data_IF_596003212051
#
_entry.id   IF_596003212051
#
_cell.length_a   1.000
_cell.length_b   1.000
_cell.length_c   1.000
_cell.angle_alpha   90.00
_cell.angle_beta   90.00
_cell.angle_gamma   90.00
#
_symmetry.space_group_name_H-M   'P 1'
#
loop_
_entity.id
_entity.type
_entity.pdbx_description
1 polymer ?
#
# COMPACT_ATOMS: atom_id res chain seq x y z
N UNK A 1 2.23 18.42 -25.79
CA UNK A 1 3.15 17.69 -24.98
C UNK A 1 3.99 17.02 -25.54
N UNK A 2 5.71 17.02 -25.97
CA UNK A 2 5.68 16.33 -26.79
C UNK A 2 6.37 15.37 -25.97
N UNK A 3 6.74 13.83 -26.52
CA UNK A 3 6.61 12.50 -26.03
C UNK A 3 7.99 12.44 -24.88
N UNK A 4 8.42 12.38 -23.97
CA UNK A 4 9.91 11.52 -23.82
C UNK A 4 10.40 12.77 -22.72
N UNK A 5 9.73 14.19 -22.52
CA UNK A 5 9.82 14.55 -21.65
C UNK A 5 9.67 14.65 -19.77
N UNK A 6 10.64 14.34 -19.32
CA UNK A 6 10.60 14.08 -17.80
C UNK A 6 9.80 14.67 -17.02
N UNK A 7 9.52 15.47 -17.35
CA UNK A 7 8.56 16.77 -16.26
C UNK A 7 7.37 16.33 -17.24
N UNK A 8 7.01 15.88 -18.56
CA UNK A 8 5.21 15.71 -18.77
C UNK A 8 4.74 15.41 -17.58
N UNK A 9 4.64 14.16 -17.37
CA UNK A 9 3.56 13.32 -16.64
C UNK A 9 3.44 14.30 -15.27
N UNK A 10 4.42 14.85 -14.80
CA UNK A 10 4.18 15.54 -13.79
C UNK A 10 3.06 16.54 -13.88
N UNK A 11 3.83 17.68 -14.59
CA UNK A 11 2.86 18.86 -15.85
C UNK A 11 1.19 18.26 -16.02
N UNK A 12 1.07 17.41 -16.54
CA UNK A 12 -0.41 16.50 -17.05
C UNK A 12 -1.00 16.45 -15.88
N UNK A 13 -0.42 15.25 -14.70
CA UNK A 13 -1.17 15.24 -13.16
C UNK A 13 -1.49 16.73 -12.73
N UNK A 14 -0.58 17.41 -12.48
CA UNK A 14 -1.12 18.66 -11.92
C UNK A 14 -2.07 19.48 -12.38
N UNK A 15 -1.99 19.75 -14.13
CA UNK A 15 -3.07 20.06 -14.79
C UNK A 15 -4.57 18.96 -14.90
N UNK A 16 -4.21 17.73 -14.63
CA UNK A 16 -5.45 17.15 -14.27
C UNK A 16 -6.21 16.80 -12.79
N UNK A 17 -5.18 17.33 -12.14
CA UNK A 17 -5.80 17.38 -11.08
C UNK A 17 -6.32 18.46 -10.27
N UNK A 18 -6.05 20.07 -10.75
CA UNK A 18 -6.72 21.09 -11.04
C UNK A 18 -8.23 21.52 -11.88
N UNK A 19 -8.15 20.56 -12.60
CA UNK A 19 -9.58 20.03 -13.43
C UNK A 19 -10.51 19.33 -13.25
N UNK A 20 -9.78 18.19 -12.50
CA UNK A 20 -10.84 17.62 -11.69
C UNK A 20 -10.90 17.57 -10.41
N UNK A 21 -10.41 18.86 -10.08
CA UNK A 21 -11.00 19.11 -8.59
C UNK A 21 -12.12 19.49 -7.92
N UNK A 22 -12.90 19.35 -8.52
CA UNK A 22 -14.74 19.68 -8.61
C UNK A 22 -15.18 18.18 -7.69
N UNK A 23 -14.74 16.98 -8.14
CA UNK A 23 -15.50 15.96 -8.52
C UNK A 23 -13.62 14.96 -7.46
N UNK A 24 -12.95 15.30 -7.44
CA UNK A 24 -11.58 14.60 -7.12
C UNK A 24 -11.81 14.03 -5.51
N UNK A 25 -11.58 13.03 -5.31
CA UNK A 25 -12.09 11.74 -4.36
C UNK A 25 -13.61 12.29 -3.40
N UNK A 26 -14.49 12.49 -4.81
CA UNK A 26 -16.02 12.06 -4.37
C UNK A 26 -16.21 10.91 -5.32
N UNK A 27 -16.26 11.30 -6.85
CA UNK A 27 -16.68 10.02 -7.11
C UNK A 27 -15.31 9.89 -8.68
N UNK A 28 -14.22 11.16 -8.64
CA UNK A 28 -13.05 10.17 -9.26
C UNK A 28 -11.58 10.56 -8.90
N UNK A 29 -11.22 9.45 -9.20
CA UNK A 29 -9.56 9.41 -9.12
C UNK A 29 -9.04 9.45 -10.06
N UNK A 30 -7.73 10.52 -10.34
CA UNK A 30 -6.53 10.77 -11.35
C UNK A 30 -5.54 10.27 -10.73
N UNK A 31 -5.11 9.62 -12.30
CA UNK A 31 -3.85 9.62 -11.73
C UNK A 31 -2.69 9.22 -13.40
N UNK A 32 -2.13 10.45 -13.75
CA UNK A 32 -1.24 10.98 -14.76
C UNK A 32 -2.27 10.62 -15.79
N UNK A 33 -2.52 10.02 -16.79
CA UNK A 33 -3.56 9.94 -17.90
C UNK A 33 -5.21 8.93 -17.91
N UNK A 34 -4.69 8.39 -16.44
CA UNK A 34 -6.32 7.50 -16.41
C UNK A 34 -6.62 8.10 -14.96
N UNK A 35 -8.19 7.70 -15.59
CA UNK A 35 -9.08 8.53 -15.08
C UNK A 35 -10.30 7.67 -14.45
N UNK A 36 -10.18 6.86 -13.13
CA UNK A 36 -11.45 6.04 -12.59
C UNK A 36 -12.52 6.78 -12.14
N UNK A 37 -13.89 6.45 -12.38
CA UNK A 37 -14.93 7.28 -12.03
C UNK A 37 -15.59 6.31 -11.44
N UNK A 38 -15.62 6.42 -10.49
CA UNK A 38 -16.63 5.08 -9.52
C UNK A 38 -17.87 6.13 -8.43
N UNK A 39 -18.89 4.73 -8.14
CA UNK A 39 -20.68 5.58 -7.95
C UNK A 39 -21.27 4.32 -7.26
N UNK A 40 -22.17 4.12 -6.05
CA UNK A 40 -22.42 3.46 -5.63
C UNK A 40 -23.81 2.76 -6.56
N UNK A 41 -24.58 3.38 -7.30
CA UNK A 41 -25.98 3.30 -7.70
C UNK A 41 -25.42 3.49 -9.78
N UNK A 42 -26.02 2.83 -10.40
CA UNK A 42 -26.18 3.33 -12.24
C UNK A 42 -26.89 4.27 -12.29
N UNK A 43 -27.05 4.92 -11.52
CA UNK A 43 -28.29 6.41 -11.44
C UNK A 43 -26.66 7.68 -11.64
N UNK A 44 -26.55 7.21 -10.33
CA UNK A 44 -25.61 7.97 -9.79
C UNK A 44 -24.14 7.95 -10.92
N UNK A 45 -24.13 6.94 -11.38
CA UNK A 45 -22.59 7.05 -12.41
C UNK A 45 -22.95 7.22 -13.50
N UNK A 46 -24.43 7.15 -14.45
CA UNK A 46 -24.87 7.92 -15.11
C UNK A 46 -24.21 9.76 -15.11
N UNK A 47 -24.78 9.77 -14.00
CA UNK A 47 -24.54 11.65 -13.62
C UNK A 47 -22.95 12.14 -13.56
N UNK A 48 -22.34 11.07 -12.89
CA UNK A 48 -21.24 11.25 -12.42
C UNK A 48 -20.29 11.22 -13.80
N UNK A 49 -19.94 10.25 -15.07
CA UNK A 49 -19.84 10.16 -16.47
C UNK A 49 -20.04 11.21 -16.92
N UNK A 50 -21.58 11.60 -16.67
CA UNK A 50 -21.48 12.49 -18.02
C UNK A 50 -20.81 14.46 -17.66
N UNK A 51 -21.33 14.49 -16.18
CA UNK A 51 -20.45 15.39 -15.36
C UNK A 51 -18.75 15.56 -16.02
N UNK A 52 -18.05 14.40 -16.17
CA UNK A 52 -16.66 14.76 -16.12
C UNK A 52 -16.50 14.37 -17.86
N UNK A 53 -17.43 14.17 -18.65
CA UNK A 53 -17.16 13.88 -20.03
C UNK A 53 -17.78 15.49 -19.99
N UNK A 54 -18.74 16.19 -19.76
CA UNK A 54 -19.20 17.30 -19.76
C UNK A 54 -17.70 18.79 -19.49
N UNK A 55 -16.85 18.13 -18.23
CA UNK A 55 -15.29 18.77 -17.86
C UNK A 55 -14.59 18.55 -18.85
N UNK A 56 -14.32 17.74 -19.59
CA UNK A 56 -13.55 17.33 -20.37
C UNK A 56 -13.29 17.93 -21.35
N UNK A 57 -14.81 17.97 -22.06
CA UNK A 57 -15.33 18.94 -22.99
C UNK A 57 -14.92 20.54 -23.30
N UNK A 58 -14.98 20.92 -22.13
CA UNK A 58 -15.10 22.06 -21.66
C UNK A 58 -13.10 22.44 -21.74
N UNK A 59 -12.47 21.97 -21.09
CA UNK A 59 -11.20 21.94 -21.06
C UNK A 59 -10.57 21.32 -22.51
N UNK A 60 -11.50 20.64 -23.03
CA UNK A 60 -10.34 20.48 -24.31
C UNK A 60 -9.74 19.52 -23.93
N UNK A 61 -10.05 18.70 -23.25
CA UNK A 61 -9.54 17.03 -22.96
C UNK A 61 -10.32 15.88 -23.52
N UNK A 62 -9.06 14.89 -24.55
CA UNK A 62 -9.87 14.18 -24.92
C UNK A 62 -9.58 12.79 -24.21
N UNK A 63 -10.63 11.90 -24.23
CA UNK A 63 -9.87 10.37 -23.81
C UNK A 63 -10.04 9.83 -25.04
N UNK A 64 -8.69 8.62 -24.98
CA UNK A 64 -8.83 7.71 -26.29
C UNK A 64 -10.52 6.62 -26.19
N UNK A 65 -11.26 7.03 -27.07
CA UNK A 65 -12.63 5.81 -26.55
C UNK A 65 -12.23 3.96 -26.82
N UNK A 66 -11.17 3.57 -27.38
CA UNK A 66 -10.65 2.46 -28.06
C UNK A 66 -10.20 1.83 -26.44
N UNK A 67 -9.78 3.02 -25.44
CA UNK A 67 -9.16 2.68 -24.13
C UNK A 67 -9.76 3.11 -22.91
N UNK A 68 -11.02 3.40 -23.33
CA UNK A 68 -12.53 3.57 -22.39
C UNK A 68 -12.99 2.03 -22.19
N UNK A 69 -13.14 1.67 -20.69
CA UNK A 69 -14.12 0.87 -20.09
C UNK A 69 -14.89 1.78 -19.93
N UNK A 70 -16.54 1.07 -20.19
CA UNK A 70 -17.20 1.77 -19.05
C UNK A 70 -18.44 0.75 -18.50
N UNK A 71 -19.54 1.65 -17.49
CA UNK A 71 -19.89 0.20 -17.00
C UNK A 71 -19.82 -1.33 -16.29
N UNK A 72 -18.12 -1.22 -16.02
CA UNK A 72 -17.56 -2.10 -15.45
C UNK A 72 -18.01 -2.28 -13.65
N UNK A 73 -18.13 -3.65 -13.58
CA UNK A 73 -18.26 -3.80 -11.71
C UNK A 73 -17.27 -4.16 -11.14
N UNK A 74 -16.06 -3.72 -12.06
CA UNK A 74 -14.65 -4.68 -11.67
C UNK A 74 -13.90 -4.36 -12.50
N UNK A 75 -12.35 -3.09 -12.21
CA UNK A 75 -11.91 -2.64 -13.47
C UNK A 75 -10.57 -2.78 -12.93
N UNK A 76 -9.56 -2.82 -13.60
CA UNK A 76 -8.52 -2.64 -13.88
C UNK A 76 -7.65 -1.40 -13.92
N UNK A 77 -7.18 -0.84 -12.40
CA UNK A 77 -6.30 0.19 -12.37
C UNK A 77 -5.16 0.51 -11.59
N UNK A 78 -4.25 1.09 -11.88
CA UNK A 78 -2.85 0.99 -11.30
C UNK A 78 -2.32 -0.02 -11.10
N UNK A 79 -2.43 -1.35 -11.72
CA UNK A 79 -1.98 -2.86 -11.33
C UNK A 79 -2.64 -3.46 -10.16
N UNK A 80 -4.06 -3.32 -10.14
CA UNK A 80 -4.86 -3.61 -9.28
C UNK A 80 -6.17 -3.96 -9.68
N UNK A 81 -6.93 -4.68 -9.22
CA UNK A 81 -8.33 -5.11 -9.57
C UNK A 81 -9.24 -4.31 -8.51
N UNK A 82 -10.15 -3.50 -8.99
CA UNK A 82 -10.69 -2.90 -7.76
C UNK A 82 -12.48 -3.30 -8.41
N UNK A 83 -12.83 -3.91 -6.97
CA UNK A 83 -14.33 -4.22 -7.24
C UNK A 83 -15.07 -3.68 -6.10
N UNK A 84 -16.54 -4.04 -5.84
CA UNK A 84 -17.53 -4.05 -4.68
C UNK A 84 -16.38 -5.15 -3.61
N UNK A 85 -16.16 -6.00 -3.63
CA UNK A 85 -15.41 -6.31 -2.70
C UNK A 85 -14.38 -5.62 -1.90
N UNK A 86 -13.38 -5.17 -2.54
CA UNK A 86 -12.18 -4.62 -2.22
C UNK A 86 -11.37 -4.59 -3.29
N UNK A 87 -9.91 -4.33 -3.07
CA UNK A 87 -8.49 -4.30 -3.66
C UNK A 87 -8.08 -4.83 -4.00
N UNK A 88 -7.61 -5.84 -4.85
CA UNK A 88 -7.30 -6.89 -5.25
C UNK A 88 -5.93 -6.91 -5.93
N UNK A 89 -4.83 -7.87 -6.01
CA UNK A 89 -3.48 -7.94 -6.78
C UNK A 89 -4.35 -8.32 -8.29
N UNK A 90 -3.36 -7.38 -9.41
CA UNK A 90 -3.97 -8.11 -10.30
C UNK A 90 -2.91 -9.55 -11.12
N UNK A 91 -4.58 -10.49 -11.00
CA UNK A 91 -3.98 -12.11 -11.56
C UNK A 91 -2.61 -11.70 -12.80
N UNK A 92 -2.91 -10.91 -13.50
CA UNK A 92 -1.55 -10.68 -14.88
C UNK A 92 -0.57 -10.53 -14.31
N UNK A 93 -0.12 -9.72 -13.14
CA UNK A 93 1.05 -9.66 -12.32
C UNK A 93 1.39 -10.67 -11.22
N UNK A 94 0.39 -11.68 -10.55
CA UNK A 94 0.17 -12.39 -9.94
C UNK A 94 1.03 -14.05 -11.14
N UNK A 95 0.71 -13.91 -11.74
CA UNK A 95 0.99 -14.80 -13.17
C UNK A 95 1.95 -14.90 -13.21
N UNK A 96 2.71 -13.46 -13.48
CA UNK A 96 4.37 -13.25 -13.70
C UNK A 96 4.95 -13.78 -12.75
N UNK A 97 4.23 -13.00 -11.18
CA UNK A 97 5.37 -13.42 -10.13
C UNK A 97 5.51 -14.74 -10.30
N UNK A 98 4.56 -16.28 -10.66
CA UNK A 98 4.54 -17.77 -10.10
C UNK A 98 5.09 -18.44 -11.35
N UNK A 99 5.54 -17.75 -12.36
CA UNK A 99 6.37 -18.02 -13.61
C UNK A 99 7.86 -17.62 -13.27
N UNK A 100 8.22 -16.86 -12.18
CA UNK A 100 9.21 -15.93 -12.00
C UNK A 100 9.99 -17.23 -11.36
N UNK A 101 11.44 -16.99 -12.07
CA UNK A 101 12.63 -18.08 -11.91
C UNK A 101 12.93 -17.63 -11.05
N UNK A 102 14.02 -18.91 -9.78
CA UNK A 102 14.76 -18.59 -8.75
C UNK A 102 16.05 -17.13 -9.41
N UNK A 103 16.04 -16.13 -8.51
CA UNK A 103 17.11 -15.10 -9.25
C UNK A 103 17.99 -15.58 -8.73
N UNK A 104 19.28 -15.41 -9.76
CA UNK A 104 20.69 -15.74 -9.93
C UNK A 104 21.95 -14.76 -10.00
N UNK A 105 21.34 -13.54 -9.48
CA UNK A 105 21.58 -12.00 -9.46
C UNK A 105 21.31 -10.74 -8.30
N UNK A 106 21.86 -9.93 -7.52
CA UNK A 106 21.49 -9.16 -6.84
C UNK A 106 20.19 -8.17 -7.85
N UNK A 107 20.71 -8.03 -9.27
CA UNK A 107 20.22 -7.18 -10.06
C UNK A 107 18.38 -7.87 -10.10
N UNK A 108 18.34 -9.29 -10.33
CA UNK A 108 16.61 -9.95 -10.22
C UNK A 108 16.09 -9.49 -8.84
N UNK A 109 16.90 -10.46 -7.83
CA UNK A 109 16.47 -9.66 -6.90
C UNK A 109 16.06 -8.56 -6.48
N UNK A 110 16.57 -7.09 -6.73
CA UNK A 110 15.75 -6.46 -6.86
C UNK A 110 14.37 -5.75 -7.67
N UNK A 111 14.48 -6.47 -8.73
CA UNK A 111 13.74 -6.79 -9.51
C UNK A 111 12.48 -7.17 -8.92
N UNK A 112 12.72 -8.28 -8.48
CA UNK A 112 11.18 -9.24 -7.71
C UNK A 112 10.94 -8.44 -6.10
N UNK A 113 11.62 -7.90 -5.54
CA UNK A 113 11.81 -7.29 -4.32
C UNK A 113 10.86 -5.90 -4.90
N UNK A 114 11.46 -5.13 -5.71
CA UNK A 114 10.78 -3.85 -6.23
C UNK A 114 8.80 -4.43 -6.52
N UNK A 115 9.15 -5.41 -7.21
CA UNK A 115 7.13 -5.62 -7.76
C UNK A 115 6.41 -6.56 -6.45
N UNK A 116 7.37 -7.52 -5.55
CA UNK A 116 6.66 -7.88 -4.37
C UNK A 116 6.26 -7.02 -3.29
N UNK A 117 7.10 -5.88 -3.57
CA UNK A 117 7.31 -4.59 -2.31
C UNK A 117 5.74 -3.92 -2.73
N UNK A 118 5.90 -3.83 -4.32
CA UNK A 118 4.71 -2.96 -4.30
C UNK A 118 3.38 -3.54 -3.73
N UNK A 119 3.15 -4.43 -3.93
CA UNK A 119 2.33 -5.57 -2.95
C UNK A 119 2.32 -6.00 -1.44
N UNK A 120 3.49 -4.86 -1.31
CA UNK A 120 3.70 -5.31 0.32
C UNK A 120 2.12 -4.96 1.28
N UNK A 121 1.62 -4.08 0.91
CA UNK A 121 0.06 -4.19 1.55
C UNK A 121 -0.93 -5.30 1.76
N UNK A 122 -0.39 -6.17 1.07
CA UNK A 122 -1.20 -7.35 1.27
C UNK A 122 -0.54 -8.75 2.24
N UNK A 123 0.53 -8.54 2.56
CA UNK A 123 1.53 -9.54 3.08
C UNK A 123 1.69 -9.19 4.37
N UNK A 124 0.91 -10.06 5.03
CA UNK A 124 1.21 -10.14 6.84
C UNK A 124 2.82 -10.03 7.44
N UNK A 125 3.67 -8.85 7.71
CA UNK A 125 5.25 -9.12 7.87
C UNK A 125 6.35 -9.79 6.85
N UNK A 126 5.60 -9.04 5.72
CA UNK A 126 6.17 -8.79 4.67
C UNK A 126 8.35 -8.63 4.54
N UNK A 127 8.01 -7.67 5.42
CA UNK A 127 9.68 -7.32 6.01
C UNK A 127 10.35 -8.51 6.55
N UNK A 128 9.91 -8.88 7.06
CA UNK A 128 10.32 -9.99 8.15
C UNK A 128 10.82 -11.47 7.05
N UNK A 129 9.84 -11.38 6.07
CA UNK A 129 9.75 -12.81 5.12
C UNK A 129 11.36 -12.06 3.76
N UNK A 130 11.22 -10.88 3.40
CA UNK A 130 11.86 -10.56 2.58
C UNK A 130 13.45 -10.06 2.95
N UNK A 131 13.54 -10.60 4.40
CA UNK A 131 15.24 -9.85 4.82
C UNK A 131 16.20 -10.84 4.26
N UNK A 132 15.91 -12.29 4.19
CA UNK A 132 17.36 -12.91 3.82
C UNK A 132 17.15 -12.86 1.90
N UNK A 133 16.69 -12.30 1.49
CA UNK A 133 16.55 -11.90 0.09
C UNK A 133 17.17 -10.27 0.00
N UNK A 134 16.85 -9.29 0.93
CA UNK A 134 17.14 -8.25 1.18
C UNK A 134 18.53 -8.08 1.68
N UNK A 135 19.33 -8.79 2.01
CA UNK A 135 20.44 -9.03 2.16
C UNK A 135 21.50 -9.12 1.57
N UNK A 136 21.28 -10.61 0.21
CA UNK A 136 21.51 -10.53 -1.33
C UNK A 136 21.89 -9.39 -1.54
N UNK A 137 20.88 -8.18 -1.63
CA UNK A 137 21.15 -6.94 -2.04
C UNK A 137 22.14 -5.60 -2.12
N UNK A 138 22.79 -6.27 -0.55
CA UNK A 138 23.59 -5.47 -0.22
C UNK A 138 25.42 -5.68 -0.68
N UNK A 139 25.83 -4.31 -0.80
CA UNK A 139 27.01 -4.41 -1.69
C UNK A 139 28.15 -5.26 -0.75
N UNK A 140 27.88 -5.13 -0.03
CA UNK A 140 29.48 -5.81 0.85
C UNK A 140 29.47 -7.47 0.89
N UNK A 141 27.75 -7.96 0.53
CA UNK A 141 28.17 -9.21 0.87
C UNK A 141 27.80 -10.82 -0.69
N UNK A 142 28.62 -11.66 -0.31
CA UNK A 142 28.58 -12.39 -1.72
C UNK A 142 27.38 -13.15 -1.72
N UNK A 143 26.95 -13.29 -3.31
CA UNK A 143 25.51 -13.85 -3.55
C UNK A 143 25.65 -15.04 -3.27
N UNK A 144 25.19 -15.82 -2.11
CA UNK A 144 24.82 -17.42 -1.89
C UNK A 144 23.65 -17.26 -1.48
N UNK A 145 23.05 -17.97 -2.74
CA UNK A 145 21.61 -18.66 -2.32
C UNK A 145 21.69 -19.53 -1.83
N UNK A 146 21.15 -19.85 -0.60
CA UNK A 146 20.96 -21.02 0.50
C UNK A 146 19.59 -21.34 0.74
N UNK A 147 18.97 -22.53 1.35
CA UNK A 147 18.14 -22.93 1.83
C UNK A 147 16.75 -21.51 2.67
N UNK A 148 17.39 -20.67 3.44
CA UNK A 148 16.20 -19.79 3.80
C UNK A 148 16.45 -18.22 3.03
N UNK A 149 16.52 -18.47 1.80
CA UNK A 149 16.73 -17.29 0.95
C UNK A 149 15.54 -17.88 -0.13
N UNK A 150 15.99 -19.39 -0.64
CA UNK A 150 14.71 -20.26 -0.90
C UNK A 150 13.50 -20.27 -0.56
N UNK A 151 13.44 -20.90 0.66
CA UNK A 151 12.27 -20.52 1.17
C UNK A 151 11.33 -18.86 1.20
N UNK A 152 12.30 -17.99 1.71
CA UNK A 152 11.93 -16.55 1.54
C UNK A 152 11.19 -16.20 0.54
N UNK A 153 11.79 -16.85 -0.71
CA UNK A 153 11.29 -16.41 -2.28
C UNK A 153 10.10 -17.24 -2.71
N UNK A 154 9.94 -18.63 -2.28
CA UNK A 154 8.64 -19.53 -2.58
C UNK A 154 7.39 -19.04 -1.56
N UNK A 155 7.74 -18.52 -0.40
CA UNK A 155 6.77 -17.87 0.54
C UNK A 155 6.12 -16.61 -0.23
N UNK A 156 6.72 -15.77 -0.41
CA UNK A 156 6.11 -14.39 -1.45
C UNK A 156 5.39 -14.88 -2.33
N UNK A 157 6.31 -15.91 -3.05
CA UNK A 157 5.34 -16.73 -4.52
C UNK A 157 3.93 -17.03 -3.77
N UNK A 158 4.14 -17.71 -2.93
CA UNK A 158 2.63 -18.24 -2.21
C UNK A 158 1.98 -17.17 -1.75
N UNK A 159 2.62 -16.39 -0.71
CA UNK A 159 1.45 -15.40 -0.15
C UNK A 159 1.19 -14.50 -1.56
N UNK A 160 1.86 -14.20 -2.12
CA UNK A 160 1.45 -13.17 -3.62
C UNK A 160 -0.02 -13.93 -3.94
N UNK A 161 0.66 -15.00 -4.75
CA UNK A 161 -0.77 -15.82 -5.09
C UNK A 161 -2.11 -15.97 -4.09
N UNK A 162 -1.75 -16.34 -2.62
CA UNK A 162 -2.95 -16.20 -1.56
C UNK A 162 -3.58 -15.30 -1.11
N UNK A 163 -3.05 -13.70 -1.61
CA UNK A 163 -3.61 -12.54 -1.07
C UNK A 163 -4.49 -12.14 -0.87
N UNK A 164 -5.08 -12.14 0.45
CA UNK A 164 -6.74 -11.52 0.30
C UNK A 164 -7.06 -10.41 -0.04
N UNK A 165 -8.28 -10.54 -0.31
CA UNK A 165 -8.82 -8.99 -0.49
C UNK A 165 -8.69 -8.23 0.46
N UNK A 166 -8.46 -6.61 0.18
CA UNK A 166 -8.16 -5.63 0.70
C UNK A 166 -9.58 -4.67 0.76
N UNK A 167 -10.01 -4.81 1.77
CA UNK A 167 -10.98 -3.61 2.06
C UNK A 167 -11.06 -2.34 1.74
N UNK A 168 -11.65 -1.63 1.08
CA UNK A 168 -11.87 0.31 1.29
C UNK A 168 -12.11 0.53 2.72
N UNK A 169 -11.96 1.94 3.03
CA UNK A 169 -12.04 2.06 4.29
C UNK A 169 -13.34 2.64 3.80
N UNK A 170 -14.58 2.21 4.84
CA UNK A 170 -15.45 3.24 4.47
C UNK A 170 -15.56 3.78 6.19
N UNK A 171 -16.32 5.47 5.66
CA UNK A 171 -16.29 6.62 7.03
C UNK A 171 -14.99 6.55 7.45
N UNK A 172 -15.16 7.36 8.94
CA UNK A 172 -14.01 7.39 9.72
C UNK A 172 -14.43 6.38 10.94
N UNK A 173 -14.61 5.95 11.31
CA UNK A 173 -15.54 5.11 12.52
C UNK A 173 -14.32 4.05 12.43
N UNK A 174 -14.34 3.38 13.87
CA UNK A 174 -14.07 2.38 14.00
C UNK A 174 -12.69 1.53 13.46
N UNK A 175 -11.66 2.56 13.17
CA UNK A 175 -10.48 2.24 12.97
C UNK A 175 -9.41 1.21 13.91
N UNK A 176 -9.46 0.10 13.49
CA UNK A 176 -8.33 -0.53 14.89
C UNK A 176 -6.94 -0.93 14.38
N UNK A 177 -6.37 -0.84 15.34
CA UNK A 177 -4.61 -1.19 14.84
C UNK A 177 -4.17 -2.44 15.61
N UNK A 178 -3.71 -3.41 14.89
CA UNK A 178 -3.12 -4.35 15.30
C UNK A 178 -1.12 -4.28 14.99
N UNK A 179 -0.37 -4.01 16.54
CA UNK A 179 0.72 -3.69 16.77
C UNK A 179 1.58 -5.01 17.31
N UNK A 180 2.63 -5.09 16.23
CA UNK A 180 3.54 -6.34 17.30
C UNK A 180 5.22 -5.63 16.58
N UNK A 181 6.19 -5.57 17.59
CA UNK A 181 7.50 -5.72 17.18
C UNK A 181 7.96 -6.90 17.92
N UNK A 182 9.31 -7.07 17.12
CA UNK A 182 10.08 -8.42 17.49
C UNK A 182 11.95 -7.47 17.17
N UNK A 183 12.40 -8.77 17.33
CA UNK A 183 13.74 -8.69 17.51
C UNK A 183 14.78 -8.43 15.62
N UNK A 184 13.56 -8.57 14.65
CA UNK A 184 13.30 -8.79 13.58
C UNK A 184 13.20 -7.51 12.86
N UNK A 185 11.72 -7.15 13.35
CA UNK A 185 11.31 -6.15 12.48
C UNK A 185 9.59 -5.57 13.46
N UNK A 186 9.24 -4.36 13.03
CA UNK A 186 7.86 -4.11 13.30
C UNK A 186 6.76 -4.70 12.13
N UNK A 187 5.97 -5.32 12.67
CA UNK A 187 4.64 -5.68 12.10
C UNK A 187 3.13 -4.58 12.37
N UNK A 188 2.49 -4.73 11.71
CA UNK A 188 0.93 -3.90 11.77
C UNK A 188 0.08 -4.82 10.76
N UNK A 189 -1.06 -4.71 11.29
CA UNK A 189 -2.70 -4.89 10.77
C UNK A 189 -3.37 -3.93 11.14
N UNK A 190 -3.96 -3.16 10.00
CA UNK A 190 -5.03 -2.07 9.92
C UNK A 190 -6.18 -2.65 9.78
N UNK A 191 -7.52 -2.57 10.52
CA UNK A 191 -8.64 -3.30 10.36
C UNK A 191 -9.81 -2.06 10.84
N UNK A 192 -11.09 -2.03 10.02
CA UNK A 192 -12.41 -1.50 10.15
C UNK A 192 -13.50 -2.72 9.91
N UNK A 193 -14.46 -2.54 11.19
CA UNK A 193 -15.82 -3.12 11.18
C UNK A 193 -15.32 -4.82 10.64
N UNK A 194 -13.76 -5.21 11.39
CA UNK A 194 -13.04 -6.78 11.38
C UNK A 194 -12.57 -6.61 10.15
N UNK A 195 -12.46 -5.72 9.15
CA UNK A 195 -11.90 -6.81 7.54
C UNK A 195 -10.69 -5.86 7.37
N UNK A 196 -9.52 -6.32 6.87
CA UNK A 196 -8.44 -5.77 6.64
C UNK A 196 -8.27 -4.96 5.67
N UNK A 197 -7.84 -3.85 5.67
CA UNK A 197 -7.90 -2.76 4.47
C UNK A 197 -6.46 -2.63 4.17
N UNK A 198 -5.46 -3.32 5.19
CA UNK A 198 -3.68 -2.86 4.85
C UNK A 198 -3.33 -3.99 5.78
N UNK A 199 -1.57 -4.06 5.36
CA UNK A 199 -0.29 -4.46 6.05
C UNK A 199 0.64 -3.70 6.36
N UNK A 200 1.09 -3.31 6.72
CA UNK A 200 2.53 -2.99 7.37
C UNK A 200 3.16 -3.80 7.35
N UNK A 201 4.76 -3.19 7.21
CA UNK A 201 5.82 -4.30 7.86
C UNK A 201 7.31 -3.48 7.72
N UNK A 202 8.27 -3.61 8.80
CA UNK A 202 9.65 -2.64 8.66
C UNK A 202 10.58 -3.29 9.57
N UNK A 203 11.35 -3.60 8.49
CA UNK A 203 12.84 -3.95 9.43
C UNK A 203 13.50 -2.99 10.44
N UNK A 204 14.07 -3.47 11.45
CA UNK A 204 14.45 -2.56 12.37
C UNK A 204 15.87 -1.78 12.04
N UNK A 205 16.02 -0.66 11.94
CA UNK A 205 17.08 0.11 11.72
C UNK A 205 18.18 -0.35 13.03
N UNK A 206 19.17 -0.43 12.84
CA UNK A 206 20.57 -0.48 13.46
C UNK A 206 20.59 -0.12 14.53
N UNK A 207 20.03 1.17 14.93
CA UNK A 207 20.23 1.92 16.36
C UNK A 207 18.70 1.34 17.25
N UNK A 208 17.91 0.72 16.28
CA UNK A 208 16.33 0.10 16.89
C UNK A 208 16.59 -1.25 17.43
N UNK A 209 17.88 -1.86 16.90
CA UNK A 209 18.26 -3.12 17.20
C UNK A 209 18.64 -3.37 18.74
N UNK A 210 19.04 -2.42 19.20
CA UNK A 210 19.34 -2.22 20.67
C UNK A 210 18.67 -1.49 21.64
N UNK A 211 17.05 -1.62 20.81
CA UNK A 211 16.02 -0.59 21.82
C UNK A 211 15.62 -2.24 22.82
N UNK A 212 14.96 -1.58 23.52
CA UNK A 212 14.03 -2.46 25.00
C UNK A 212 13.05 -2.76 24.16
N UNK A 213 12.53 -4.20 24.53
CA UNK A 213 11.02 -4.51 23.47
C UNK A 213 9.91 -3.25 24.04
N UNK A 214 10.00 -2.70 25.62
CA UNK A 214 8.92 -1.55 25.54
C UNK A 214 9.54 -0.83 24.58
N UNK A 215 10.58 -0.19 24.03
CA UNK A 215 10.56 0.94 23.21
C UNK A 215 10.56 0.44 21.64
N UNK A 216 10.81 -0.98 21.35
CA UNK A 216 10.26 -1.33 20.01
C UNK A 216 8.62 -1.46 19.76
N UNK A 217 7.93 -2.15 20.54
CA UNK A 217 6.41 -1.88 20.37
C UNK A 217 5.73 -0.13 20.60
N UNK A 218 6.41 0.62 21.15
CA UNK A 218 6.32 1.86 21.24
C UNK A 218 6.62 2.35 19.57
N UNK A 219 7.58 1.43 19.37
CA UNK A 219 7.99 1.94 17.56
C UNK A 219 7.54 1.36 16.49
N UNK A 220 6.70 0.15 16.61
CA UNK A 220 5.56 0.09 16.11
C UNK A 220 4.49 0.71 16.03
N UNK A 221 4.09 1.07 17.44
CA UNK A 221 2.64 2.31 16.95
C UNK A 221 3.03 3.10 16.76
N UNK A 222 4.39 4.36 16.77
CA UNK A 222 4.77 5.16 15.76
C UNK A 222 4.92 5.17 14.67
N UNK A 223 5.39 4.14 13.96
CA UNK A 223 5.44 3.43 12.69
C UNK A 223 4.33 3.15 11.81
N UNK A 224 3.06 2.99 12.70
CA UNK A 224 1.64 2.48 11.83
C UNK A 224 0.91 3.74 11.70
N UNK A 225 1.04 4.61 12.69
CA UNK A 225 0.49 6.10 12.57
C UNK A 225 1.05 6.90 11.73
N UNK A 226 2.51 7.13 11.44
CA UNK A 226 3.12 7.96 10.54
C UNK A 226 2.58 7.37 9.63
N UNK A 227 2.23 5.58 9.12
CA UNK A 227 2.56 5.20 8.02
C UNK A 227 0.77 5.41 7.21
N UNK A 228 -0.11 5.37 8.17
CA UNK A 228 -1.77 5.49 7.88
C UNK A 228 -1.76 7.05 8.46
N UNK A 229 -1.40 8.02 8.63
CA UNK A 229 -1.99 9.00 9.16
C UNK A 229 -2.85 9.86 7.77
N UNK A 230 -2.62 9.19 6.40
CA UNK A 230 -3.79 9.40 5.99
C UNK A 230 -4.88 9.07 5.96
N UNK A 231 -5.37 7.51 7.36
CA UNK A 231 -6.68 6.98 7.20
C UNK A 231 -6.56 7.48 8.73
N UNK A 232 -5.64 7.53 9.06
CA UNK A 232 -6.02 7.75 11.24
C UNK A 232 -6.06 9.06 11.82
N UNK A 233 -5.87 10.30 11.05
CA UNK A 233 -5.37 11.78 11.23
C UNK A 233 -7.28 12.17 11.15
N UNK A 234 -7.50 12.63 12.40
CA UNK A 234 -8.73 13.21 12.45
C UNK A 234 -9.76 12.25 13.02
N UNK A 235 -9.12 11.13 13.29
CA UNK A 235 -10.38 9.81 13.74
C UNK A 235 -9.82 9.25 15.04
N UNK A 236 -10.91 8.22 15.42
CA UNK A 236 -10.81 7.97 16.89
C UNK A 236 -10.60 6.29 16.40
N UNK A 237 -9.00 5.63 16.50
CA UNK A 237 -8.50 4.78 16.24
C UNK A 237 -8.26 3.75 18.21
N UNK A 238 -8.38 2.65 17.54
CA UNK A 238 -8.25 1.28 18.83
C UNK A 238 -7.05 1.14 18.69
N UNK A 239 -6.30 1.13 18.87
CA UNK A 239 -4.67 0.20 18.78
C UNK A 239 -4.14 -0.84 19.76
N UNK A 240 -4.30 -2.12 19.45
CA UNK A 240 -3.59 -3.04 20.34
C UNK A 240 -2.59 -3.30 20.36
N UNK A 241 -1.45 -3.73 21.14
CA UNK A 241 -0.41 -4.14 21.75
C UNK A 241 0.09 -5.36 22.80
N UNK A 242 0.59 -6.36 22.60
CA UNK A 242 0.72 -6.96 23.58
C UNK A 242 1.88 -6.43 24.72
N UNK A 243 1.94 -5.26 25.18
CA UNK A 243 2.98 -5.07 26.36
C UNK A 243 1.89 -3.51 26.77
N UNK A 244 1.71 -4.25 28.15
CA UNK A 244 0.25 -3.51 28.88
C UNK A 244 0.92 -2.14 29.36
N UNK A 245 2.46 -2.32 29.80
CA UNK A 245 2.78 -0.83 29.89
C UNK A 245 2.76 0.34 29.01
N UNK A 246 2.12 -0.07 27.99
CA UNK A 246 2.28 1.12 26.79
C UNK A 246 0.66 2.08 27.32
N UNK A 247 -0.35 1.19 27.70
CA UNK A 247 -1.63 1.91 27.91
C UNK A 247 -1.77 2.89 28.48
N UNK A 248 -0.72 3.51 29.43
CA UNK A 248 -0.14 4.35 30.17
C UNK A 248 0.11 5.67 29.90
N UNK A 249 0.98 5.57 28.67
CA UNK A 249 1.48 6.50 27.64
C UNK A 249 1.01 7.76 28.10
N UNK A 250 -0.14 7.70 27.93
CA UNK A 250 -1.63 9.03 27.76
C UNK A 250 -1.33 9.33 28.66
N UNK A 251 -1.55 8.88 29.67
CA UNK A 251 -1.35 9.32 31.42
C UNK A 251 -0.33 9.76 31.45
N UNK A 252 0.83 9.55 31.44
CA UNK A 252 1.80 9.41 32.07
C UNK A 252 2.75 10.92 31.72
N UNK A 253 2.47 11.80 33.03
CA UNK A 253 3.29 13.08 33.40
C UNK A 253 4.44 13.71 32.95
N UNK A 254 5.23 12.37 32.92
CA UNK A 254 7.12 12.55 32.80
C UNK A 254 7.41 11.36 31.70
N UNK A 255 6.99 11.68 30.63
CA UNK A 255 7.96 11.51 29.39
C UNK A 255 9.48 11.05 29.14
N UNK A 256 9.72 9.95 29.03
CA UNK A 256 11.32 9.86 28.81
C UNK A 256 11.91 10.34 27.64
N UNK A 257 12.86 10.77 27.44
CA UNK A 257 13.93 11.42 25.86
C UNK A 257 13.07 10.66 25.11
N UNK A 258 12.91 9.22 24.52
CA UNK A 258 12.66 8.73 23.71
C UNK A 258 11.27 8.30 23.34
N UNK A 259 10.12 9.26 24.48
CA UNK A 259 8.48 9.31 24.39
C UNK A 259 8.10 10.72 24.07
N UNK A 260 9.32 11.44 24.10
CA UNK A 260 8.98 12.88 24.13
C UNK A 260 9.38 13.13 22.38
#
# INVERSE_FOLDING_TARGET
MPFGVTNAPAIFMDLMNRVCRPYLDKFVIVFTDDILIYSKSPKDHEQHLTQNLALLKHEKLYAKFSKCEFWLREVQFLGHIISEKGIQVDPSKIEAIKRWETPTTPTEIRQFLGLAGYYRRFIRNFSKIALPLTMLTQKDRKFDWDEPQEEAFQLLKQRLCKAPILSLPEGTEDFVVYCDASRQGLGAVLMQWDKVIAYASRQLKIHEKNYTTHDLELGAVVFTLKIWRHYLYGTKCTIYTDHKSLQHILDQKILNMRQR
#
